data_IF_516777684618
#
_entry.id   IF_516777684618
#
_cell.length_a   1.000
_cell.length_b   1.000
_cell.length_c   1.000
_cell.angle_alpha   90.00
_cell.angle_beta   90.00
_cell.angle_gamma   90.00
#
_symmetry.space_group_name_H-M   'P 1'
#
loop_
_entity.id
_entity.type
_entity.pdbx_description
1 polymer ?
#
# COMPACT_ATOMS: atom_id res chain seq x y z
N UNK A 1 14.48 -20.27 -7.94
CA UNK A 1 14.56 -19.10 -9.23
C UNK A 1 13.30 -18.12 -8.96
N UNK A 2 13.07 -17.04 -7.86
CA UNK A 2 12.38 -16.14 -7.36
C UNK A 2 11.64 -15.22 -8.96
N UNK A 3 10.64 -15.33 -9.40
CA UNK A 3 9.42 -14.43 -10.18
C UNK A 3 9.51 -13.02 -9.64
N UNK A 4 10.33 -12.35 -10.97
CA UNK A 4 9.48 -10.53 -10.47
C UNK A 4 8.77 -10.18 -9.45
N UNK A 5 7.46 -10.98 -9.95
CA UNK A 5 6.23 -10.71 -9.21
C UNK A 5 6.22 -10.86 -7.57
N UNK A 6 6.95 -11.81 -6.93
CA UNK A 6 7.22 -12.26 -5.83
C UNK A 6 8.44 -11.75 -4.87
N UNK A 7 9.24 -11.48 -5.45
CA UNK A 7 10.51 -10.63 -5.20
C UNK A 7 10.55 -9.81 -4.20
N UNK A 8 9.46 -8.58 -4.87
CA UNK A 8 8.87 -8.11 -4.26
C UNK A 8 8.08 -8.06 -2.78
N UNK A 9 7.57 -9.60 -2.42
CA UNK A 9 6.52 -9.35 -1.54
C UNK A 9 7.58 -10.38 -0.34
N UNK A 10 8.34 -10.89 -0.77
CA UNK A 10 9.34 -11.22 0.31
C UNK A 10 10.29 -10.28 0.31
N UNK A 11 10.66 -9.44 0.22
CA UNK A 11 11.51 -8.05 0.44
C UNK A 11 10.88 -7.27 1.61
N UNK A 12 9.70 -7.37 1.67
CA UNK A 12 8.33 -6.61 2.37
C UNK A 12 8.06 -7.53 3.78
N UNK A 13 8.16 -9.03 4.00
CA UNK A 13 7.78 -9.65 4.46
C UNK A 13 6.47 -9.75 4.79
N UNK A 14 6.06 -9.44 3.75
CA UNK A 14 3.80 -9.43 4.01
C UNK A 14 3.30 -10.56 3.07
N UNK A 15 2.58 -10.81 3.43
CA UNK A 15 1.67 -12.27 3.11
C UNK A 15 1.14 -12.24 1.85
N UNK A 16 1.39 -12.64 0.85
CA UNK A 16 0.53 -12.69 -0.66
C UNK A 16 -0.39 -11.99 -0.58
N UNK A 17 -1.69 -12.38 0.24
CA UNK A 17 -2.76 -12.25 0.92
C UNK A 17 -2.95 -10.93 1.04
N UNK A 18 -2.14 -10.61 2.09
CA UNK A 18 -2.31 -9.12 2.69
C UNK A 18 -1.84 -8.20 1.19
N UNK A 19 -1.07 -8.27 0.77
CA UNK A 19 -0.60 -7.48 -0.54
C UNK A 19 -1.60 -7.45 -1.62
N UNK A 20 -1.95 -8.85 -1.54
CA UNK A 20 -2.94 -8.80 -2.96
C UNK A 20 -4.42 -7.97 -2.40
N UNK A 21 -4.56 -8.10 -1.11
CA UNK A 21 -6.19 -7.24 -0.43
C UNK A 21 -5.67 -5.99 -0.41
N UNK A 22 -4.18 -5.72 -0.10
CA UNK A 22 -4.43 -3.91 -0.12
C UNK A 22 -4.44 -3.97 -2.09
N UNK A 23 -3.73 -4.37 -2.81
CA UNK A 23 -3.92 -3.62 -3.84
C UNK A 23 -5.44 -3.93 -4.52
N UNK A 24 -5.62 -4.82 -4.44
CA UNK A 24 -7.64 -5.09 -4.61
C UNK A 24 -8.20 -3.32 -4.18
N UNK A 25 -8.17 -3.38 -2.89
CA UNK A 25 -8.23 -2.12 -2.23
C UNK A 25 -8.06 -0.78 -2.66
N UNK A 26 -7.01 -0.52 -3.45
CA UNK A 26 -6.52 0.70 -4.19
C UNK A 26 -7.22 0.44 -5.36
N UNK A 27 -6.99 -0.59 -6.35
CA UNK A 27 -7.60 -0.74 -7.63
C UNK A 27 -9.34 -0.24 -7.56
N UNK A 28 -10.07 -1.00 -6.20
CA UNK A 28 -11.50 -0.20 -5.86
C UNK A 28 -11.90 0.82 -5.93
N UNK A 29 -10.91 1.97 -5.05
CA UNK A 29 -10.93 3.18 -4.66
C UNK A 29 -10.56 3.96 -6.12
N UNK A 30 -9.57 3.70 -6.86
CA UNK A 30 -9.46 4.11 -7.95
C UNK A 30 -10.72 3.98 -8.69
N UNK A 31 -11.12 2.97 -9.00
CA UNK A 31 -12.10 2.80 -10.01
C UNK A 31 -13.69 3.48 -9.73
N UNK A 32 -13.68 3.41 -8.04
CA UNK A 32 -14.89 4.18 -7.96
C UNK A 32 -14.69 6.05 -8.29
N UNK A 33 -13.94 6.00 -8.01
CA UNK A 33 -13.40 7.48 -8.03
C UNK A 33 -13.29 7.62 -9.61
N UNK A 34 -12.59 6.95 -10.38
CA UNK A 34 -13.02 7.33 -12.19
C UNK A 34 -14.49 7.32 -12.39
N UNK A 35 -15.41 6.08 -11.84
CA UNK A 35 -16.51 6.26 -12.00
C UNK A 35 -17.42 7.57 -11.78
N UNK A 36 -16.95 7.93 -10.89
CA UNK A 36 -17.82 9.41 -9.95
C UNK A 36 -17.46 10.66 -10.62
N UNK A 37 -15.97 10.95 -11.30
CA UNK A 37 -15.85 11.74 -11.73
C UNK A 37 -16.27 11.40 -13.22
N UNK A 38 -16.53 10.46 -14.07
CA UNK A 38 -17.15 10.52 -14.87
C UNK A 38 -18.53 10.54 -15.34
N UNK A 39 -19.50 10.13 -14.14
CA UNK A 39 -20.57 10.53 -14.06
C UNK A 39 -20.81 12.00 -14.07
N UNK A 40 -20.18 12.68 -12.71
CA UNK A 40 -20.02 14.45 -12.59
C UNK A 40 -19.53 15.24 -14.21
N UNK A 41 -18.67 14.70 -14.56
CA UNK A 41 -18.67 14.62 -16.26
C UNK A 41 -20.21 14.41 -17.55
N UNK A 42 -21.13 13.34 -17.39
CA UNK A 42 -21.86 13.15 -18.11
C UNK A 42 -22.85 14.23 -17.32
N UNK A 43 -23.11 14.46 -15.67
CA UNK A 43 -24.31 15.10 -15.43
C UNK A 43 -23.52 15.79 -14.25
N UNK A 44 -23.49 17.37 -14.25
CA UNK A 44 -22.33 17.94 -13.22
C UNK A 44 -23.42 18.33 -12.32
N UNK A 45 -24.69 18.13 -12.10
CA UNK A 45 -25.51 18.30 -10.93
C UNK A 45 -25.04 17.27 -9.79
N UNK A 46 -24.34 15.64 -9.99
CA UNK A 46 -23.75 14.63 -9.12
C UNK A 46 -22.61 15.37 -8.36
N UNK A 47 -22.81 15.63 -7.32
CA UNK A 47 -21.22 16.48 -6.71
C UNK A 47 -20.53 15.37 -5.89
N UNK A 48 -19.33 15.07 -6.52
CA UNK A 48 -17.74 14.40 -6.50
C UNK A 48 -17.99 14.52 -4.54
N UNK A 49 -18.30 13.84 -3.58
CA UNK A 49 -17.92 13.21 -2.61
C UNK A 49 -16.53 13.85 -1.94
N UNK A 50 -16.23 14.11 -1.13
CA UNK A 50 -14.43 14.13 -1.15
C UNK A 50 -13.70 12.59 -0.85
N UNK A 51 -14.53 12.21 -0.45
CA UNK A 51 -13.63 10.76 -0.99
C UNK A 51 -13.39 9.86 -1.93
N UNK A 52 -13.92 10.52 -2.82
CA UNK A 52 -13.77 10.04 -4.26
C UNK A 52 -13.33 11.01 -5.14
N UNK A 53 -12.58 12.17 -4.39
CA UNK A 53 -11.82 12.72 -4.85
C UNK A 53 -10.12 12.40 -5.09
N UNK A 54 -9.66 12.51 -6.65
CA UNK A 54 -8.41 11.86 -6.89
C UNK A 54 -7.28 12.29 -6.42
N UNK A 55 -7.24 13.54 -5.70
CA UNK A 55 -6.37 13.92 -4.64
C UNK A 55 -6.17 13.84 -3.38
N UNK A 56 -7.50 14.01 -2.89
CA UNK A 56 -7.95 12.97 -1.54
C UNK A 56 -7.38 11.38 -1.79
N UNK A 57 -7.49 10.89 -2.78
CA UNK A 57 -7.08 9.49 -3.20
C UNK A 57 -5.54 9.50 -3.13
N UNK A 58 -5.13 10.32 -3.73
CA UNK A 58 -3.95 10.04 -4.13
C UNK A 58 -2.97 10.29 -2.68
N UNK A 59 -3.32 11.57 -1.86
CA UNK A 59 -2.58 11.64 -0.34
C UNK A 59 -2.61 10.55 0.61
N UNK A 60 -3.87 9.69 0.36
CA UNK A 60 -3.88 8.32 0.84
C UNK A 60 -3.03 7.45 0.67
N UNK A 61 -3.41 7.26 -0.83
CA UNK A 61 -2.28 6.02 -1.01
C UNK A 61 -0.80 6.35 -0.47
N UNK A 62 -0.25 8.12 -1.16
CA UNK A 62 0.93 7.83 -0.82
C UNK A 62 1.29 7.53 1.15
N UNK A 63 0.35 8.07 2.11
CA UNK A 63 0.59 7.63 3.36
C UNK A 63 0.38 5.73 3.58
N UNK A 64 -0.41 5.23 2.66
CA UNK A 64 -0.48 3.67 3.16
C UNK A 64 1.05 3.67 2.43
N UNK A 65 1.18 3.72 1.68
CA UNK A 65 2.52 3.25 0.78
C UNK A 65 3.97 3.25 1.90
N UNK A 66 3.93 4.88 2.43
CA UNK A 66 5.03 5.22 3.33
C UNK A 66 4.83 4.76 4.69
N UNK A 67 4.17 3.95 5.08
CA UNK A 67 3.71 3.43 6.54
C UNK A 67 4.08 2.10 6.26
N UNK A 68 3.91 1.51 5.18
CA UNK A 68 4.42 0.12 4.63
C UNK A 68 5.75 0.24 4.67
N UNK A 69 6.25 0.87 3.94
CA UNK A 69 8.28 1.00 3.88
C UNK A 69 8.82 1.29 5.81
N UNK A 70 7.85 2.27 6.31
CA UNK A 70 8.38 2.12 7.65
C UNK A 70 8.25 1.18 8.08
N UNK A 71 7.48 0.28 8.57
CA UNK A 71 7.14 -0.83 9.22
C UNK A 71 8.07 -1.88 8.68
N UNK A 72 8.15 -2.13 7.31
CA UNK A 72 9.34 -3.23 6.83
C UNK A 72 10.91 -2.75 7.55
N UNK A 73 10.91 -1.51 7.42
CA UNK A 73 12.14 -1.24 7.62
C UNK A 73 12.35 -1.34 9.38
N UNK A 74 11.53 -1.24 10.34
CA UNK A 74 11.66 -1.65 11.59
C UNK A 74 11.81 -3.03 12.10
N UNK A 75 10.62 -4.20 11.38
CA UNK A 75 10.94 -5.39 11.74
C UNK A 75 12.75 -5.84 11.20
N UNK A 76 13.07 -5.12 10.11
CA UNK A 76 14.10 -5.51 9.58
C UNK A 76 16.01 -5.33 10.46
N UNK A 77 15.46 -3.84 11.01
CA UNK A 77 15.97 -3.55 11.66
C UNK A 77 16.42 -4.06 13.14
N UNK A 78 15.33 -4.79 14.29
CA UNK A 78 14.88 -5.45 15.21
C UNK A 78 15.28 -6.59 15.01
N UNK A 79 15.28 -7.24 14.15
CA UNK A 79 15.66 -8.48 13.67
C UNK A 79 17.17 -8.51 13.18
N UNK A 80 17.72 -7.72 12.79
CA UNK A 80 19.49 -7.25 12.57
C UNK A 80 19.97 -7.45 14.15
N UNK A 81 19.17 -6.55 15.50
CA UNK A 81 20.10 -6.16 16.49
C UNK A 81 19.58 -7.18 17.20
N UNK A 82 18.76 -7.95 17.25
CA UNK A 82 18.62 -9.53 18.10
C UNK A 82 19.87 -10.55 17.52
N UNK A 83 19.78 -10.38 16.09
CA UNK A 83 21.09 -11.48 15.66
C UNK A 83 22.67 -11.35 15.61
N UNK A 84 22.62 -10.04 16.00
CA UNK A 84 24.15 -9.10 16.44
C UNK A 84 23.96 -9.48 17.50
N UNK A 85 23.44 -8.83 18.47
CA UNK A 85 23.59 -9.57 20.15
C UNK A 85 23.52 -11.27 20.36
N UNK A 86 23.04 -11.90 19.99
CA UNK A 86 23.57 -13.35 20.01
C UNK A 86 24.80 -13.48 19.43
N UNK A 87 25.43 -13.00 18.55
CA UNK A 87 26.83 -13.03 18.15
C UNK A 87 27.76 -12.92 18.97
N UNK A 88 27.78 -11.70 19.30
CA UNK A 88 28.43 -10.73 19.91
C UNK A 88 28.51 -11.66 21.58
N UNK A 89 27.56 -12.56 21.95
CA UNK A 89 27.77 -13.30 23.27
C UNK A 89 28.66 -14.41 23.10
N UNK A 90 28.80 -14.78 22.23
CA UNK A 90 29.61 -16.07 22.13
C UNK A 90 30.88 -15.97 22.14
#
# INVERSE_FOLDING_TARGET
MMNILTRHLHEQDISYIQHASFALGIALRLSASVVMFTLHGLLPWISIQRRYDLEATSVFLVQQNDWIESTTRRLTDEVKNDFDGVTNTL
#
